data_IF_093866423674
#
_entry.id   IF_093866423674
#
_cell.length_a   1.000
_cell.length_b   1.000
_cell.length_c   1.000
_cell.angle_alpha   90.00
_cell.angle_beta   90.00
_cell.angle_gamma   90.00
#
_symmetry.space_group_name_H-M   'P 1'
#
loop_
_entity.id
_entity.type
_entity.pdbx_description
1 polymer ?
#
# COMPACT_ATOMS: atom_id res chain seq x y z
N UNK A 1 -14.43 -22.37 -11.37
CA UNK A 1 -13.87 -21.28 -10.32
C UNK A 1 -15.16 -20.50 -10.29
N UNK A 2 -15.53 -19.93 -9.24
CA UNK A 2 -16.71 -19.20 -8.78
C UNK A 2 -16.23 -17.91 -8.72
N UNK A 3 -17.09 -17.14 -9.14
CA UNK A 3 -17.13 -15.42 -9.40
C UNK A 3 -17.57 -14.95 -8.47
N UNK A 4 -17.70 -14.10 -7.83
CA UNK A 4 -19.13 -13.26 -6.83
C UNK A 4 -19.17 -11.85 -7.91
N UNK A 5 -20.56 -11.84 -7.97
CA UNK A 5 -21.15 -10.81 -9.12
C UNK A 5 -20.93 -9.41 -7.87
N UNK A 6 -21.15 -8.14 -8.64
CA UNK A 6 -20.81 -7.28 -7.97
C UNK A 6 -22.08 -7.12 -7.22
N UNK A 7 -23.44 -7.37 -7.50
CA UNK A 7 -24.57 -7.63 -6.61
C UNK A 7 -24.74 -8.55 -5.92
N UNK A 8 -23.36 -9.13 -5.73
CA UNK A 8 -23.68 -10.26 -4.24
C UNK A 8 -22.58 -9.50 -3.22
N UNK A 9 -22.11 -9.01 -3.82
CA UNK A 9 -20.78 -8.02 -2.63
C UNK A 9 -21.66 -6.68 -2.19
N UNK A 10 -22.29 -5.81 -2.92
CA UNK A 10 -23.62 -5.07 -2.71
C UNK A 10 -24.59 -5.11 -1.76
N UNK A 11 -25.14 -6.75 -2.09
CA UNK A 11 -26.06 -7.10 -1.00
C UNK A 11 -25.33 -7.72 0.58
N UNK A 12 -24.10 -8.11 0.55
CA UNK A 12 -23.16 -8.56 1.46
C UNK A 12 -23.13 -6.87 2.01
N UNK A 13 -23.04 -6.08 1.60
CA UNK A 13 -22.54 -4.64 2.45
C UNK A 13 -23.78 -4.40 3.36
N UNK A 14 -24.92 -4.24 2.08
CA UNK A 14 -26.11 -3.83 2.85
C UNK A 14 -26.86 -5.02 4.27
N UNK A 15 -26.86 -6.01 4.07
CA UNK A 15 -26.98 -6.58 5.25
C UNK A 15 -26.06 -6.75 6.77
N UNK A 16 -24.91 -6.59 6.11
CA UNK A 16 -24.24 -5.90 7.47
C UNK A 16 -23.83 -4.86 7.83
N UNK A 17 -25.26 -4.21 7.90
CA UNK A 17 -25.02 -2.99 8.06
C UNK A 17 -24.30 -1.48 7.75
N UNK A 18 -23.97 -1.39 6.59
CA UNK A 18 -23.25 -0.39 5.83
C UNK A 18 -22.92 0.51 6.23
N UNK A 19 -21.15 0.78 6.28
CA UNK A 19 -20.80 2.09 7.10
C UNK A 19 -21.18 3.20 6.48
N UNK A 20 -21.44 4.11 7.64
CA UNK A 20 -21.74 5.46 7.41
C UNK A 20 -21.01 6.40 6.07
N UNK A 21 -20.95 6.51 5.38
CA UNK A 21 -20.22 7.87 4.18
C UNK A 21 -19.83 8.88 5.13
N UNK A 22 -19.01 9.34 5.69
CA UNK A 22 -19.04 10.94 6.52
C UNK A 22 -17.83 11.38 5.65
N UNK A 23 -16.63 10.45 5.29
CA UNK A 23 -15.27 11.19 4.83
C UNK A 23 -15.45 11.52 3.32
N UNK A 24 -15.18 12.94 3.29
CA UNK A 24 -15.52 13.61 2.04
C UNK A 24 -13.66 13.50 1.48
N UNK A 25 -13.49 13.67 -0.20
CA UNK A 25 -12.58 13.54 -0.88
C UNK A 25 -11.35 13.75 -0.31
N UNK A 26 -11.36 15.12 0.12
CA UNK A 26 -10.05 15.56 1.63
C UNK A 26 -9.48 14.82 2.07
N UNK A 27 -10.76 14.28 2.89
CA UNK A 27 -10.25 13.39 3.95
C UNK A 27 -9.90 12.13 3.79
N UNK A 28 -10.16 11.34 2.83
CA UNK A 28 -9.66 10.44 2.19
C UNK A 28 -8.31 10.43 1.44
N UNK A 29 -7.73 11.64 0.87
CA UNK A 29 -6.93 11.90 0.26
C UNK A 29 -5.78 11.73 1.12
N UNK A 30 -6.36 12.91 2.17
CA UNK A 30 -5.12 13.10 3.80
C UNK A 30 -4.71 11.78 4.53
N UNK A 31 -5.80 10.83 4.48
CA UNK A 31 -5.22 9.35 5.17
C UNK A 31 -5.04 8.46 4.21
N UNK A 32 -5.07 8.82 2.96
CA UNK A 32 -3.75 8.00 2.29
C UNK A 32 -2.65 8.57 2.10
N UNK A 33 -2.65 9.53 1.97
CA UNK A 33 -1.02 10.28 1.47
C UNK A 33 -0.37 9.90 3.12
N UNK A 34 -1.06 10.07 4.45
CA UNK A 34 -0.68 9.51 5.50
C UNK A 34 -0.35 8.68 5.62
N UNK A 35 -0.85 7.35 5.15
CA UNK A 35 -0.75 6.02 5.11
C UNK A 35 0.35 5.61 4.31
N UNK A 36 0.77 6.62 2.89
CA UNK A 36 1.61 6.07 2.21
C UNK A 36 3.30 6.71 2.88
N UNK A 37 3.03 7.48 3.67
CA UNK A 37 4.07 7.81 4.00
C UNK A 37 4.28 7.11 5.53
N UNK A 38 5.51 6.34 5.11
CA UNK A 38 5.91 5.42 6.50
C UNK A 38 7.96 5.15 6.25
N UNK A 39 7.97 4.70 7.15
CA UNK A 39 9.63 4.53 7.18
C UNK A 39 10.66 4.23 6.27
N UNK A 40 10.03 3.74 5.55
CA UNK A 40 11.22 4.01 3.86
C UNK A 40 11.51 5.18 3.60
N UNK A 41 10.61 6.38 3.50
CA UNK A 41 11.48 7.73 3.72
C UNK A 41 12.60 8.08 4.50
N UNK A 42 12.07 7.63 5.90
CA UNK A 42 12.81 8.06 6.94
C UNK A 42 14.14 7.61 7.00
N UNK A 43 14.11 6.02 6.83
CA UNK A 43 14.94 5.02 7.45
C UNK A 43 15.75 4.91 6.24
N UNK A 44 15.38 4.80 4.36
CA UNK A 44 16.20 3.88 3.28
C UNK A 44 17.02 5.18 2.24
N UNK A 45 16.01 6.30 2.95
CA UNK A 45 16.20 7.53 1.74
C UNK A 45 17.79 7.85 1.91
N UNK A 46 17.85 8.21 3.30
CA UNK A 46 19.39 8.60 3.52
C UNK A 46 20.76 7.35 3.27
N UNK A 47 20.50 6.45 3.55
CA UNK A 47 21.68 5.44 2.51
C UNK A 47 21.21 5.02 1.55
N UNK A 48 20.14 5.30 0.62
CA UNK A 48 20.37 5.00 -0.87
C UNK A 48 21.07 5.92 -1.62
N UNK A 49 20.83 7.69 -0.78
CA UNK A 49 21.62 8.69 -1.31
C UNK A 49 22.88 8.57 -1.40
N UNK A 50 23.55 8.60 -0.18
CA UNK A 50 24.83 8.26 0.25
C UNK A 50 25.39 6.70 0.20
N UNK A 51 25.13 5.91 -0.10
CA UNK A 51 25.51 4.19 -0.18
C UNK A 51 26.07 3.80 1.41
N UNK A 52 26.49 2.63 1.19
CA UNK A 52 27.32 2.06 2.22
C UNK A 52 28.83 1.57 1.73
N UNK A 53 29.67 0.58 2.80
CA UNK A 53 30.83 0.20 2.01
C UNK A 53 30.84 -0.24 0.93
N UNK A 54 29.91 -1.25 0.91
CA UNK A 54 29.74 -2.06 -0.32
C UNK A 54 28.89 -2.34 -1.21
N UNK A 55 28.61 -0.67 -1.06
CA UNK A 55 27.46 -0.33 -2.86
C UNK A 55 27.34 1.26 -2.24
N UNK A 56 27.79 1.42 -3.46
CA UNK A 56 28.22 3.01 -3.49
C UNK A 56 26.01 3.83 -4.07
N UNK A 57 26.09 4.93 -3.24
CA UNK A 57 25.24 5.73 -3.10
C UNK A 57 24.58 6.44 -4.44
N UNK A 58 23.13 6.49 -4.78
CA UNK A 58 22.75 7.24 -5.90
C UNK A 58 23.01 8.32 -6.02
N UNK A 59 23.36 8.88 -4.96
CA UNK A 59 23.77 10.20 -5.00
C UNK A 59 22.41 11.43 -5.72
N UNK A 60 22.56 12.40 -6.54
CA UNK A 60 21.60 13.31 -6.90
C UNK A 60 20.70 12.40 -7.60
N UNK A 61 20.82 11.31 -8.56
CA UNK A 61 20.57 10.63 -9.55
C UNK A 61 19.26 10.01 -8.76
N UNK A 62 18.76 9.39 -7.86
CA UNK A 62 17.69 8.98 -6.56
C UNK A 62 16.56 9.90 -7.45
N UNK A 63 16.32 11.01 -7.39
CA UNK A 63 15.29 12.17 -8.05
C UNK A 63 14.58 11.71 -9.40
N UNK A 64 15.82 10.98 -10.00
CA UNK A 64 14.77 10.23 -11.07
C UNK A 64 14.42 8.87 -10.98
N UNK A 65 14.93 8.18 -10.42
CA UNK A 65 14.21 6.62 -9.79
C UNK A 65 13.32 7.34 -9.05
N UNK A 66 12.86 8.04 -8.35
CA UNK A 66 11.59 8.73 -7.82
C UNK A 66 10.30 9.16 -8.65
N UNK A 67 11.00 9.93 -9.74
CA UNK A 67 9.90 10.39 -10.70
C UNK A 67 9.76 9.08 -11.33
N UNK A 68 10.84 8.69 -12.35
CA UNK A 68 10.13 7.14 -12.71
C UNK A 68 9.04 6.23 -11.88
N UNK A 69 9.34 5.99 -10.86
CA UNK A 69 8.56 5.32 -9.60
C UNK A 69 7.40 6.09 -9.43
N UNK A 70 6.87 7.51 -9.59
CA UNK A 70 6.06 8.30 -9.28
C UNK A 70 4.79 8.04 -10.44
N UNK A 71 5.73 8.17 -11.51
CA UNK A 71 4.70 7.50 -13.18
C UNK A 71 4.10 6.46 -13.10
N UNK A 72 5.08 5.68 -13.05
CA UNK A 72 4.45 3.85 -12.46
C UNK A 72 3.36 4.15 -11.40
N UNK A 73 3.32 4.70 -10.36
CA UNK A 73 2.78 4.56 -9.27
C UNK A 73 1.45 5.14 -9.36
N UNK A 74 1.37 6.33 -10.47
CA UNK A 74 0.30 6.76 -10.95
C UNK A 74 -0.32 6.34 -11.80
N UNK A 75 0.12 5.55 -12.86
CA UNK A 75 -0.63 4.95 -13.79
C UNK A 75 -1.10 3.22 -12.93
N UNK A 76 -0.54 2.73 -11.93
CA UNK A 76 -1.45 1.68 -11.30
C UNK A 76 -2.89 2.77 -10.18
N UNK A 77 -2.38 3.70 -9.87
CA UNK A 77 -3.23 4.46 -9.10
C UNK A 77 -4.71 5.03 -9.99
N UNK A 78 -4.78 5.32 -11.33
CA UNK A 78 -5.36 5.25 -12.23
C UNK A 78 -6.88 4.18 -12.50
N UNK A 79 -5.65 3.05 -12.29
CA UNK A 79 -6.27 1.60 -12.57
C UNK A 79 -7.13 1.29 -11.01
N UNK A 80 -6.83 1.40 -10.20
CA UNK A 80 -7.04 1.18 -8.86
C UNK A 80 -8.47 1.75 -8.73
N UNK A 81 -8.42 3.70 -9.18
CA UNK A 81 -9.39 4.38 -9.23
C UNK A 81 -10.59 3.82 -10.02
N UNK A 82 -10.19 3.52 -11.09
CA UNK A 82 -11.22 2.74 -11.86
C UNK A 82 -11.61 0.89 -11.25
N UNK A 83 -11.25 0.17 -10.70
CA UNK A 83 -11.80 -0.90 -10.08
C UNK A 83 -12.58 -0.29 -8.43
N UNK A 84 -12.02 0.55 -7.34
CA UNK A 84 -12.61 1.14 -6.82
C UNK A 84 -14.08 2.03 -7.34
N UNK A 85 -14.06 2.53 -8.18
CA UNK A 85 -15.57 2.89 -8.86
C UNK A 85 -16.50 1.74 -9.16
N UNK A 86 -16.19 0.61 -9.70
CA UNK A 86 -16.82 -0.68 -10.21
C UNK A 86 -17.24 -1.65 -9.23
N UNK A 87 -16.58 -1.49 -7.57
CA UNK A 87 -16.68 -2.61 -6.92
C UNK A 87 -16.31 -1.68 -5.53
N UNK A 88 -17.58 -0.72 -4.92
CA UNK A 88 -16.91 0.14 -3.49
C UNK A 88 -16.70 -0.72 -2.58
N UNK A 89 -15.90 -1.80 -2.70
CA UNK A 89 -16.23 -2.31 -1.29
C UNK A 89 -14.31 -2.49 -0.82
N UNK A 90 -14.96 -2.09 0.79
CA UNK A 90 -13.38 -2.50 1.71
C UNK A 90 -12.21 -4.19 1.29
N UNK A 91 -11.53 -4.24 0.50
CA UNK A 91 -11.14 -5.65 0.23
C UNK A 91 -9.62 -5.14 0.05
N UNK A 92 -9.22 -4.21 -0.49
CA UNK A 92 -7.85 -3.98 -1.44
C UNK A 92 -7.81 -4.52 -2.83
N UNK A 93 -6.48 -5.31 -2.66
CA UNK A 93 -6.21 -5.93 -4.16
C UNK A 93 -6.71 -7.29 -4.28
N UNK A 94 -7.15 -7.81 -3.16
CA UNK A 94 -8.08 -9.08 -2.87
C UNK A 94 -9.14 -8.87 -3.44
N UNK A 95 -10.13 -8.06 -3.17
CA UNK A 95 -11.31 -8.01 -3.76
C UNK A 95 -11.57 -7.69 -4.93
N UNK A 96 -10.70 -7.21 -5.28
CA UNK A 96 -10.60 -6.29 -6.96
C UNK A 96 -10.17 -7.91 -7.85
N UNK A 97 -9.04 -8.74 -7.15
CA UNK A 97 -8.55 -10.37 -7.94
C UNK A 97 -9.28 -10.78 -8.07
N UNK A 98 -10.91 -11.03 -6.88
CA UNK A 98 -11.86 -11.80 -6.53
C UNK A 98 -12.86 -11.71 -7.98
N UNK A 99 -13.24 -10.36 -8.42
CA UNK A 99 -13.88 -10.00 -8.90
C UNK A 99 -13.29 -10.42 -10.28
N UNK A 100 -12.19 -9.60 -10.89
CA UNK A 100 -12.00 -9.87 -12.36
C UNK A 100 -11.47 -11.80 -12.59
N UNK A 101 -10.64 -12.01 -11.37
CA UNK A 101 -9.43 -13.26 -11.97
C UNK A 101 -10.07 -14.15 -11.34
N UNK A 102 -10.67 -13.84 -10.01
CA UNK A 102 -11.74 -14.81 -9.92
C UNK A 102 -10.97 -15.47 -8.50
N UNK A 103 -11.24 -16.92 -7.52
CA UNK A 103 -10.82 -17.06 -6.62
C UNK A 103 -9.20 -17.76 -6.40
N UNK A 104 -9.11 -18.64 -7.13
CA UNK A 104 -8.12 -18.85 -6.53
C UNK A 104 -6.56 -17.45 -7.13
N UNK A 105 -6.54 -16.57 -8.26
CA UNK A 105 -5.83 -15.45 -8.08
C UNK A 105 -6.27 -14.70 -7.06
N UNK A 106 -7.49 -14.09 -6.27
CA UNK A 106 -7.48 -14.06 -5.12
C UNK A 106 -6.95 -14.70 -4.04
N UNK A 107 -6.97 -15.46 -3.85
CA UNK A 107 -6.37 -16.69 -2.40
C UNK A 107 -4.71 -16.02 -2.58
N UNK A 108 -4.20 -16.38 -3.72
CA UNK A 108 -2.50 -16.18 -4.08
C UNK A 108 -2.31 -14.58 -3.50
N UNK A 109 -3.05 -13.62 -3.97
CA UNK A 109 -2.95 -12.09 -3.57
C UNK A 109 -3.30 -12.27 -2.27
N UNK A 110 -4.04 -12.92 -1.63
CA UNK A 110 -4.17 -12.74 -0.34
C UNK A 110 -3.04 -13.09 0.64
N UNK A 111 -2.41 -13.97 0.33
CA UNK A 111 -0.99 -14.53 1.06
C UNK A 111 -0.30 -13.35 0.56
N UNK A 112 -0.28 -12.87 -0.35
CA UNK A 112 0.96 -12.00 -0.93
C UNK A 112 0.65 -10.93 -0.32
N UNK A 113 -0.53 -10.27 0.05
CA UNK A 113 -0.62 -8.96 1.11
C UNK A 113 -0.14 -9.73 2.67
N UNK A 114 -1.00 -10.51 2.94
CA UNK A 114 -0.22 -10.97 4.30
C UNK A 114 1.16 -11.17 4.39
N UNK A 115 2.20 -11.79 3.84
CA UNK A 115 3.10 -11.42 3.68
C UNK A 115 3.89 -10.04 3.77
N UNK A 116 3.35 -9.35 2.81
CA UNK A 116 3.90 -7.58 2.24
C UNK A 116 3.79 -7.10 3.85
N UNK A 117 2.45 -6.89 4.45
CA UNK A 117 2.45 -6.29 5.91
C UNK A 117 3.12 -6.98 6.91
N UNK A 118 3.44 -8.07 6.64
CA UNK A 118 3.98 -8.71 8.09
C UNK A 118 5.88 -8.44 7.77
N UNK A 119 6.28 -8.34 6.70
CA UNK A 119 7.87 -7.72 6.57
C UNK A 119 7.76 -6.78 6.35
N UNK A 120 6.99 -5.70 6.25
CA UNK A 120 6.56 -4.33 6.53
C UNK A 120 6.40 -3.70 7.47
N UNK A 121 5.94 -4.57 8.60
CA UNK A 121 6.05 -4.38 10.37
C UNK A 121 7.47 -4.63 11.25
N UNK A 122 8.09 -5.47 10.05
CA UNK A 122 9.33 -5.97 11.09
C UNK A 122 10.24 -4.86 10.73
N UNK A 123 9.98 -4.36 8.73
CA UNK A 123 11.59 -3.07 8.62
C UNK A 123 10.73 -1.83 9.45
N UNK A 124 9.46 -1.45 9.67
CA UNK A 124 9.12 -0.45 10.37
C UNK A 124 10.01 -0.29 12.23
N UNK A 125 9.92 -1.87 12.88
CA UNK A 125 10.28 -2.48 13.75
C UNK A 125 11.55 -2.01 13.97
N UNK A 126 12.20 -2.05 13.19
CA UNK A 126 13.85 -2.36 13.07
C UNK A 126 14.34 -0.60 13.00
N UNK A 127 13.82 0.11 12.07
CA UNK A 127 14.21 1.32 11.78
C UNK A 127 13.22 2.04 13.15
N UNK A 128 12.26 2.03 13.70
CA UNK A 128 11.64 2.40 15.31
C UNK A 128 12.97 2.11 16.13
N UNK A 129 13.15 1.03 16.27
CA UNK A 129 14.70 0.52 17.59
C UNK A 129 16.07 1.16 16.89
N UNK A 130 15.89 1.53 15.84
CA UNK A 130 17.35 1.79 15.42
C UNK A 130 17.35 3.51 15.84
N UNK A 131 16.35 4.63 15.59
CA UNK A 131 15.78 5.92 16.29
C UNK A 131 15.81 6.00 17.81
N UNK A 132 15.40 5.12 17.98
CA UNK A 132 15.06 4.85 19.62
C UNK A 132 16.49 4.64 20.31
N UNK A 133 17.42 3.69 19.96
CA UNK A 133 18.90 3.29 20.35
C UNK A 133 19.41 4.77 20.18
N UNK A 134 19.64 5.25 18.83
CA UNK A 134 20.19 6.56 18.87
C UNK A 134 20.21 8.17 19.91
N UNK A 135 18.58 7.91 20.24
CA UNK A 135 18.07 8.83 21.26
C UNK A 135 18.23 8.79 22.93
N UNK A 136 18.40 7.63 23.41
CA UNK A 136 18.67 6.91 24.23
C UNK A 136 20.39 6.49 24.53
N UNK A 137 21.23 5.97 23.89
CA UNK A 137 22.01 5.63 23.86
C UNK A 137 23.06 6.30 23.84
N UNK A 138 23.01 7.83 24.14
CA UNK A 138 24.03 9.06 24.70
C UNK A 138 24.17 9.12 26.14
#
# INVERSE_FOLDING_TARGET
>A
MARKSVADFEADVVSHGGLKRTLGKWHLTALGVGATIGAGIFVTTGTAIVGDPLRPGAGPAIIFSFLLTAIACGFAALCYAEFAAMVPISGSAYTYAYAALGEFIAWIIGWDLIIEYAVGNIGVAIGWSGYFRELIGH
#
